data_IF_266840190624
#
_entry.id   IF_266840190624
#
_cell.length_a   1.000
_cell.length_b   1.000
_cell.length_c   1.000
_cell.angle_alpha   90.00
_cell.angle_beta   90.00
_cell.angle_gamma   90.00
#
_symmetry.space_group_name_H-M   'P 1'
#
loop_
_entity.id
_entity.type
_entity.pdbx_description
1 polymer ?
#
# COMPACT_ATOMS: atom_id res chain seq x y z
N UNK A 1 -23.79 0.21 10.24
CA UNK A 1 -24.20 0.37 8.66
C UNK A 1 -24.84 -0.98 8.43
N UNK A 2 -25.66 -1.67 8.12
CA UNK A 2 -26.03 -3.45 7.65
C UNK A 2 -26.37 -3.19 6.40
N UNK A 3 -25.61 -3.45 5.75
CA UNK A 3 -25.74 -3.82 4.19
C UNK A 3 -26.54 -5.36 3.69
N UNK A 4 -27.46 -4.66 2.90
CA UNK A 4 -27.95 -6.27 2.25
C UNK A 4 -27.80 -6.33 1.02
N UNK A 5 -26.64 -7.47 0.62
CA UNK A 5 -26.35 -7.12 -0.77
C UNK A 5 -27.63 -7.86 -1.28
N UNK A 6 -27.61 -7.91 -3.13
CA UNK A 6 -28.43 -8.15 -3.68
C UNK A 6 -27.73 -8.23 -5.17
N UNK A 7 -28.67 -9.43 -5.66
CA UNK A 7 -27.46 -10.08 -7.26
C UNK A 7 -27.21 -8.79 -8.40
N UNK A 8 -25.78 -9.01 -8.58
CA UNK A 8 -25.02 -8.32 -9.41
C UNK A 8 -24.51 -7.09 -8.62
N UNK A 9 -24.82 -7.43 -7.24
CA UNK A 9 -23.64 -6.06 -6.22
C UNK A 9 -22.44 -6.30 -6.75
N UNK A 10 -21.47 -5.66 -6.47
CA UNK A 10 -19.93 -5.77 -6.77
C UNK A 10 -19.41 -5.31 -5.02
N UNK A 11 -18.77 -6.36 -4.67
CA UNK A 11 -18.47 -5.90 -3.48
C UNK A 11 -16.73 -6.10 -3.12
N UNK A 12 -16.15 -4.78 -3.04
CA UNK A 12 -14.14 -4.35 -3.32
C UNK A 12 -13.97 -4.31 -2.11
N UNK A 13 -12.69 -5.31 -1.59
CA UNK A 13 -11.98 -4.80 -0.48
C UNK A 13 -11.03 -3.95 -0.71
N UNK A 14 -10.73 -3.25 -0.75
CA UNK A 14 -10.13 -1.98 -0.95
C UNK A 14 -8.38 -1.78 0.13
N UNK A 15 -8.67 -2.20 1.10
CA UNK A 15 -7.92 -2.16 2.04
C UNK A 15 -7.09 -3.39 2.43
N UNK A 16 -6.69 -3.86 4.06
CA UNK A 16 -5.66 -5.05 5.10
C UNK A 16 -6.72 -6.08 4.41
N UNK A 17 -7.10 -6.33 3.58
CA UNK A 17 -8.00 -7.83 3.07
C UNK A 17 -7.47 -9.18 4.27
N UNK A 18 -5.64 -8.92 4.57
CA UNK A 18 -5.50 -9.95 5.71
C UNK A 18 -5.44 -9.56 7.13
N UNK A 19 -5.88 -8.70 7.49
CA UNK A 19 -5.87 -8.13 8.65
C UNK A 19 -7.46 -8.78 9.37
N UNK A 20 -8.96 -8.70 8.33
CA UNK A 20 -9.92 -9.04 8.96
C UNK A 20 -10.29 -10.02 7.52
N UNK A 21 -10.37 -11.29 7.62
CA UNK A 21 -10.66 -12.43 6.84
C UNK A 21 -12.40 -12.79 7.09
N UNK A 22 -12.90 -12.50 6.39
CA UNK A 22 -14.73 -12.77 6.45
C UNK A 22 -14.89 -13.69 5.42
N UNK A 23 -13.93 -14.42 5.13
CA UNK A 23 -14.16 -15.03 3.26
C UNK A 23 -15.43 -15.95 3.68
N UNK A 24 -15.41 -16.65 5.07
CA UNK A 24 -16.83 -17.62 4.48
C UNK A 24 -18.28 -16.65 4.56
N UNK A 25 -18.26 -15.23 4.80
CA UNK A 25 -19.59 -14.43 4.72
C UNK A 25 -18.96 -14.15 3.52
N UNK A 26 -18.40 -14.03 3.07
CA UNK A 26 -17.80 -13.35 1.46
C UNK A 26 -18.18 -14.52 0.51
N UNK A 27 -18.25 -16.01 0.34
CA UNK A 27 -18.65 -16.88 0.46
C UNK A 27 -20.23 -17.03 0.29
N UNK A 28 -20.76 -17.05 0.81
CA UNK A 28 -22.15 -17.22 0.89
C UNK A 28 -22.95 -15.55 0.64
N UNK A 29 -22.51 -14.22 0.75
CA UNK A 29 -23.37 -13.32 -0.30
C UNK A 29 -22.60 -13.43 -1.86
N UNK A 30 -21.43 -14.59 -1.89
CA UNK A 30 -21.56 -14.59 -3.64
C UNK A 30 -22.75 -16.04 -3.93
N UNK A 31 -23.14 -16.26 -2.80
CA UNK A 31 -24.44 -17.79 -3.75
C UNK A 31 -25.85 -16.61 -4.05
N UNK A 32 -25.84 -15.15 -3.35
CA UNK A 32 -27.39 -14.72 -3.82
C UNK A 32 -26.45 -14.00 -5.18
N UNK A 33 -25.55 -14.12 -5.85
CA UNK A 33 -24.89 -13.55 -6.99
C UNK A 33 -24.16 -12.51 -6.89
N UNK A 34 -23.56 -11.56 -5.65
CA UNK A 34 -22.67 -10.84 -5.45
C UNK A 34 -21.45 -11.07 -6.22
N UNK A 35 -20.38 -10.34 -6.72
CA UNK A 35 -19.17 -10.17 -7.15
C UNK A 35 -18.53 -9.73 -6.23
N UNK A 36 -17.35 -10.27 -6.15
CA UNK A 36 -16.02 -10.20 -5.09
C UNK A 36 -15.19 -9.86 -6.01
N UNK A 37 -14.48 -8.47 -5.59
CA UNK A 37 -12.79 -8.43 -6.09
C UNK A 37 -12.11 -7.65 -4.97
N UNK A 38 -10.75 -7.83 -5.41
CA UNK A 38 -9.52 -7.17 -4.49
C UNK A 38 -8.96 -6.16 -4.86
N UNK A 39 -8.32 -5.18 -4.15
CA UNK A 39 -7.57 -3.97 -4.40
C UNK A 39 -6.22 -4.16 -3.97
N UNK A 40 -5.80 -4.47 -4.64
CA UNK A 40 -3.55 -5.07 -4.35
C UNK A 40 -3.02 -3.78 -4.27
N UNK A 41 -2.21 -3.05 -3.50
CA UNK A 41 -1.78 -2.50 -3.56
C UNK A 41 -0.17 -2.84 -3.99
N UNK A 42 0.50 -3.84 -3.58
CA UNK A 42 1.76 -4.09 -3.83
C UNK A 42 1.66 -5.90 -3.59
N UNK A 43 2.37 -6.78 -3.59
CA UNK A 43 2.93 -8.19 -2.96
C UNK A 43 4.41 -7.96 -2.34
N UNK A 44 4.73 -6.87 -2.17
CA UNK A 44 6.01 -6.70 -1.14
C UNK A 44 6.66 -7.99 -0.20
N UNK A 45 5.31 -8.45 0.65
CA UNK A 45 5.34 -9.54 1.77
C UNK A 45 6.06 -11.08 0.90
N UNK A 46 5.27 -10.97 -0.37
CA UNK A 46 5.69 -12.18 -0.89
C UNK A 46 7.36 -11.78 -1.70
N UNK A 47 7.66 -11.43 -2.29
CA UNK A 47 8.75 -10.82 -3.23
C UNK A 47 9.87 -10.38 -2.20
N UNK A 48 10.03 -10.00 -1.23
CA UNK A 48 10.98 -9.22 -0.35
C UNK A 48 10.42 -9.74 1.43
N UNK A 49 10.14 -10.87 1.63
CA UNK A 49 10.07 -11.58 2.63
C UNK A 49 11.16 -10.59 3.77
N UNK A 50 12.59 -10.39 3.24
CA UNK A 50 13.23 -10.46 4.40
C UNK A 50 13.28 -8.72 4.31
N UNK A 51 12.19 -7.92 4.17
CA UNK A 51 11.98 -6.34 4.67
C UNK A 51 10.72 -6.48 5.30
N UNK A 52 9.97 -7.62 5.44
CA UNK A 52 8.92 -6.88 6.45
C UNK A 52 9.19 -8.49 7.89
N UNK A 53 8.18 -8.34 8.95
CA UNK A 53 8.15 -8.94 9.81
C UNK A 53 7.47 -10.22 9.61
N UNK A 54 8.51 -11.41 9.91
CA UNK A 54 8.02 -12.76 9.52
C UNK A 54 6.44 -13.32 9.30
N UNK A 55 5.82 -12.77 11.08
CA UNK A 55 4.03 -13.18 11.13
C UNK A 55 3.90 -12.75 10.47
N UNK A 56 3.87 -11.13 9.61
CA UNK A 56 2.88 -10.49 8.82
C UNK A 56 3.24 -11.21 7.58
N UNK A 57 4.37 -11.57 7.34
CA UNK A 57 4.46 -12.55 6.16
C UNK A 57 3.57 -13.64 5.86
N UNK A 58 3.71 -14.25 6.41
CA UNK A 58 3.13 -15.87 6.93
C UNK A 58 1.50 -15.16 7.12
N UNK A 59 1.05 -14.38 7.75
CA UNK A 59 -0.27 -14.25 7.33
C UNK A 59 -0.95 -13.74 6.10
N UNK A 60 -0.05 -13.04 5.83
CA UNK A 60 -0.53 -12.33 3.97
C UNK A 60 -0.46 -13.57 3.03
N UNK A 61 0.90 -14.33 3.04
CA UNK A 61 1.02 -15.50 2.04
C UNK A 61 -0.28 -16.57 2.21
N UNK A 62 -0.99 -16.84 3.21
CA UNK A 62 -2.34 -17.74 3.52
C UNK A 62 -3.40 -16.77 2.95
N UNK A 63 -3.53 -15.49 3.38
CA UNK A 63 -4.55 -15.05 3.19
C UNK A 63 -4.52 -14.41 2.01
N UNK A 64 -3.98 -14.00 1.32
CA UNK A 64 -3.98 -13.67 -0.33
C UNK A 64 -4.59 -14.93 -1.05
N UNK A 65 -3.51 -15.78 -0.40
CA UNK A 65 -4.11 -17.03 -1.30
C UNK A 65 -5.19 -17.57 -1.31
N UNK A 66 -6.06 -17.11 0.08
CA UNK A 66 -7.63 -18.00 -0.38
C UNK A 66 -8.57 -16.53 -0.62
N UNK A 67 -7.99 -15.63 -0.70
CA UNK A 67 -8.71 -14.03 -1.13
C UNK A 67 -8.67 -14.20 -2.60
N UNK A 68 -7.61 -14.69 -3.33
CA UNK A 68 -7.60 -14.98 -4.79
C UNK A 68 -8.62 -16.26 -5.05
N UNK A 69 -8.58 -17.13 -4.61
CA UNK A 69 -9.62 -18.54 -4.73
C UNK A 69 -11.08 -17.97 -4.48
N UNK A 70 -11.44 -16.83 -4.13
CA UNK A 70 -12.79 -16.48 -3.79
C UNK A 70 -13.07 -15.61 -4.64
N UNK A 71 -11.90 -14.59 -5.21
CA UNK A 71 -12.28 -13.34 -5.74
C UNK A 71 -12.92 -13.71 -7.38
N UNK A 72 -13.40 -12.17 -8.20
CA UNK A 72 -13.67 -12.86 -9.52
C UNK A 72 -13.23 -11.61 -10.56
N UNK A 73 -12.32 -10.51 -9.90
CA UNK A 73 -11.42 -10.09 -10.24
C UNK A 73 -9.99 -9.48 -9.30
N UNK A 74 -9.09 -8.63 -9.53
CA UNK A 74 -8.43 -7.75 -9.45
C UNK A 74 -8.17 -6.56 -10.08
N UNK A 75 -8.07 -5.58 -8.82
CA UNK A 75 -7.58 -4.07 -9.05
C UNK A 75 -6.34 -3.81 -8.78
N UNK A 76 -5.48 -3.44 -9.76
CA UNK A 76 -3.93 -2.71 -8.81
C UNK A 76 -4.04 -1.50 -9.06
N UNK A 77 -3.29 -0.51 -8.38
CA UNK A 77 -2.73 0.98 -8.34
C UNK A 77 -1.75 1.06 -9.14
N UNK A 78 -1.16 0.16 -10.07
CA UNK A 78 0.07 0.10 -11.39
C UNK A 78 -0.59 -0.99 -11.98
N UNK A 79 0.13 -0.91 -13.50
CA UNK A 79 0.39 -1.60 -14.29
C UNK A 79 1.77 -2.81 -13.79
N UNK A 80 2.61 -2.27 -13.02
CA UNK A 80 3.56 -2.85 -12.55
C UNK A 80 2.92 -3.95 -11.37
N UNK A 81 2.29 -3.12 -10.61
CA UNK A 81 1.65 -4.32 -9.49
C UNK A 81 0.52 -5.11 -10.57
N UNK A 82 -0.32 -4.84 -11.72
CA UNK A 82 -0.91 -5.62 -11.94
C UNK A 82 -0.12 -7.02 -12.78
N UNK A 83 0.58 -6.40 -13.52
CA UNK A 83 1.65 -7.49 -13.97
C UNK A 83 2.33 -8.41 -12.86
N UNK A 84 2.95 -8.41 -11.73
CA UNK A 84 3.10 -8.87 -10.69
C UNK A 84 2.50 -10.03 -10.28
N UNK A 85 0.73 -9.39 -9.98
CA UNK A 85 -0.21 -10.12 -9.80
C UNK A 85 -0.28 -11.28 -10.25
N UNK A 86 -0.42 -10.66 -12.09
CA UNK A 86 -0.59 -11.67 -12.61
C UNK A 86 -0.18 -13.16 -12.77
N UNK A 87 1.99 -12.49 -12.81
CA UNK A 87 2.64 -13.61 -12.18
C UNK A 87 2.39 -14.45 -11.31
N UNK A 88 2.33 -13.90 -10.07
CA UNK A 88 1.67 -14.41 -9.06
C UNK A 88 0.94 -15.70 -9.13
N UNK A 89 -0.42 -15.10 -10.11
CA UNK A 89 -1.44 -16.05 -9.80
C UNK A 89 -0.75 -16.94 -10.89
N UNK A 90 -0.12 -16.85 -11.48
CA UNK A 90 0.49 -17.93 -12.56
C UNK A 90 1.55 -18.87 -12.15
N UNK A 91 2.28 -18.37 -10.95
CA UNK A 91 2.96 -19.28 -10.51
C UNK A 91 2.12 -20.59 -9.14
N UNK A 92 1.28 -19.60 -8.92
CA UNK A 92 0.97 -20.63 -7.75
C UNK A 92 -0.60 -21.02 -8.04
N UNK A 93 -0.98 -20.78 -8.81
CA UNK A 93 -2.84 -21.16 -9.25
C UNK A 93 -2.52 -21.37 -10.65
N UNK A 94 -3.68 -22.86 -10.73
CA UNK A 94 -4.07 -23.21 -11.85
C UNK A 94 -5.32 -23.05 -12.68
N UNK A 95 -5.64 -21.40 -12.32
CA UNK A 95 -6.38 -20.85 -13.02
C UNK A 95 -5.78 -19.04 -13.11
N UNK A 96 -6.72 -18.24 -14.14
CA UNK A 96 -6.35 -17.19 -14.18
C UNK A 96 -7.57 -15.92 -13.96
N UNK A 97 -7.36 -14.96 -13.85
CA UNK A 97 -8.37 -13.95 -13.05
C UNK A 97 -8.18 -12.71 -13.83
N UNK A 98 -9.29 -11.97 -13.79
CA UNK A 98 -9.10 -10.29 -14.49
C UNK A 98 -8.23 -9.87 -13.33
N UNK A 99 -7.36 -9.09 -14.26
CA UNK A 99 -6.62 -7.97 -13.17
C UNK A 99 -6.51 -6.86 -13.92
N UNK A 100 -6.74 -5.47 -13.33
CA UNK A 100 -6.58 -4.40 -13.92
C UNK A 100 -5.87 -3.54 -13.37
N UNK A 101 -5.07 -2.42 -13.82
CA UNK A 101 -4.59 -1.15 -13.28
C UNK A 101 -5.56 -0.45 -12.99
N UNK A 102 -5.74 0.52 -11.63
CA UNK A 102 -6.61 1.43 -11.28
C UNK A 102 -5.59 2.53 -11.32
N UNK A 103 -5.06 3.59 -11.64
CA UNK A 103 -4.37 4.81 -11.90
C UNK A 103 -4.50 5.37 -10.31
N UNK A 104 -4.35 5.76 -9.39
CA UNK A 104 -4.65 6.39 -8.09
C UNK A 104 -4.06 8.00 -8.54
N UNK A 105 -5.29 8.48 -8.43
CA UNK A 105 -5.45 10.19 -8.59
C UNK A 105 -4.05 10.31 -7.76
N UNK A 106 -3.32 11.82 -9.11
CA UNK A 106 -2.32 12.01 -8.48
C UNK A 106 -2.16 13.56 -8.14
N UNK A 107 -3.30 14.07 -7.66
CA UNK A 107 -3.84 15.66 -7.41
C UNK A 107 -4.59 15.52 -6.33
N UNK A 108 -4.35 16.18 -5.28
CA UNK A 108 -5.05 16.19 -4.32
C UNK A 108 -5.79 17.70 -4.44
N UNK A 109 -6.87 17.91 -4.58
CA UNK A 109 -7.90 19.19 -4.98
C UNK A 109 -7.88 20.03 -3.35
N UNK A 110 -6.62 20.83 -3.13
CA UNK A 110 -6.56 21.82 -1.99
C UNK A 110 -8.02 22.24 -1.71
N UNK A 111 -8.98 21.58 -0.62
CA UNK A 111 -9.80 22.63 -0.18
C UNK A 111 -8.94 23.43 0.55
N UNK A 112 -9.45 24.68 0.38
CA UNK A 112 -8.43 26.07 0.74
C UNK A 112 -8.74 26.66 2.20
N UNK A 113 -8.93 25.54 2.59
CA UNK A 113 -8.94 25.58 4.68
C UNK A 113 -7.47 24.49 4.54
N UNK A 114 -6.30 25.81 3.97
CA UNK A 114 -5.03 25.06 4.87
C UNK A 114 -5.11 25.75 6.28
N UNK A 115 -4.95 24.34 6.87
CA UNK A 115 -4.45 24.39 8.19
C UNK A 115 -3.38 25.03 8.23
N UNK A 116 -3.93 26.64 9.02
CA UNK A 116 -2.45 27.48 9.75
C UNK A 116 -1.25 25.97 10.38
N UNK A 117 -0.40 26.44 10.14
CA UNK A 117 0.22 25.67 10.69
C UNK A 117 0.54 26.58 11.81
N UNK A 118 0.73 25.96 13.23
CA UNK A 118 1.18 26.79 14.74
C UNK A 118 2.11 26.02 15.14
N UNK A 119 2.98 25.95 15.05
CA UNK A 119 3.80 25.04 15.25
C UNK A 119 5.03 25.56 14.95
N UNK A 120 6.11 26.29 16.11
CA UNK A 120 6.77 27.17 15.74
C UNK A 120 8.67 26.76 15.30
N UNK A 121 8.49 25.02 15.33
CA UNK A 121 9.25 24.17 15.30
C UNK A 121 9.53 24.32 13.28
N UNK A 122 8.17 23.59 13.25
CA UNK A 122 8.14 23.59 11.68
C UNK A 122 8.37 24.83 11.42
N UNK A 123 8.23 26.16 11.37
CA UNK A 123 7.99 27.45 10.70
C UNK A 123 9.32 27.78 10.83
N UNK A 124 10.30 27.29 11.92
CA UNK A 124 11.90 27.72 11.19
C UNK A 124 12.50 27.21 10.48
N UNK A 125 11.98 25.31 10.69
CA UNK A 125 12.78 24.15 9.64
C UNK A 125 12.37 24.84 8.16
N UNK A 126 11.21 25.25 7.87
CA UNK A 126 10.45 26.06 6.77
C UNK A 126 11.19 27.26 6.25
N UNK A 127 11.85 28.32 7.33
CA UNK A 127 12.89 29.04 6.63
C UNK A 127 14.41 28.76 6.26
N UNK A 128 14.67 27.98 5.86
CA UNK A 128 16.14 26.91 5.68
C UNK A 128 15.61 26.13 5.07
N UNK A 129 16.99 25.88 3.82
CA UNK A 129 17.05 25.19 2.93
C UNK A 129 16.45 23.38 3.46
N UNK A 130 15.75 22.59 2.85
CA UNK A 130 15.38 21.41 3.72
C UNK A 130 15.81 20.42 2.29
N UNK A 131 15.75 19.37 2.48
CA UNK A 131 14.74 17.95 2.03
C UNK A 131 13.98 17.30 3.37
N UNK A 132 12.82 16.93 2.80
CA UNK A 132 11.56 16.11 3.66
C UNK A 132 11.57 14.77 3.02
N UNK A 133 11.86 13.78 3.90
CA UNK A 133 11.36 12.14 3.98
C UNK A 133 9.90 11.95 4.66
N UNK A 134 9.17 11.61 4.42
CA UNK A 134 7.70 11.47 4.52
C UNK A 134 7.58 9.90 4.61
N UNK A 135 8.03 8.78 5.11
CA UNK A 135 7.20 7.08 5.65
C UNK A 135 7.71 6.91 6.83
N UNK A 136 6.92 5.78 7.27
CA UNK A 136 7.35 5.15 8.47
C UNK A 136 8.41 4.14 8.89
N UNK A 137 9.12 4.56 9.96
CA UNK A 137 9.83 3.83 10.06
C UNK A 137 10.68 2.49 10.08
N UNK A 138 10.87 1.81 8.93
CA UNK A 138 10.61 0.36 8.38
C UNK A 138 12.33 0.20 7.62
N UNK A 139 12.22 -1.18 7.97
CA UNK A 139 13.59 -1.75 7.08
C UNK A 139 13.68 -1.09 5.60
N UNK A 140 12.86 -1.01 4.96
CA UNK A 140 12.36 -1.53 3.20
C UNK A 140 12.61 0.83 2.97
N UNK A 141 12.23 1.24 4.18
CA UNK A 141 12.16 2.45 3.71
C UNK A 141 13.90 2.97 3.64
N UNK A 142 14.85 2.21 4.67
CA UNK A 142 16.08 2.62 4.76
C UNK A 142 16.39 3.64 5.29
N UNK A 143 16.27 4.14 5.75
CA UNK A 143 16.57 5.49 6.99
C UNK A 143 17.79 5.70 6.98
N UNK A 144 18.49 4.44 7.82
CA UNK A 144 19.86 4.04 7.99
C UNK A 144 20.98 5.02 6.90
N UNK A 145 20.59 4.73 5.55
CA UNK A 145 21.62 4.81 4.17
C UNK A 145 21.09 6.43 4.51
N UNK A 146 20.21 7.17 4.18
CA UNK A 146 19.73 8.45 4.37
C UNK A 146 20.62 9.13 5.26
N UNK A 147 20.45 8.98 6.70
CA UNK A 147 21.37 9.49 7.90
C UNK A 147 22.45 9.01 7.24
N UNK A 148 23.18 8.08 7.27
CA UNK A 148 24.86 7.78 6.75
C UNK A 148 25.24 8.92 5.64
N UNK A 149 23.84 9.29 4.49
CA UNK A 149 23.80 9.99 3.42
C UNK A 149 23.99 11.15 3.69
N UNK A 150 23.47 12.19 4.73
CA UNK A 150 23.28 13.11 5.11
C UNK A 150 24.69 13.48 6.28
N UNK A 151 25.31 12.58 6.89
CA UNK A 151 26.78 12.50 7.66
C UNK A 151 27.43 12.96 6.62
N UNK A 152 27.86 12.19 5.70
CA UNK A 152 28.83 12.71 4.49
C UNK A 152 28.49 13.92 4.03
N UNK A 153 27.59 14.05 3.22
CA UNK A 153 27.07 15.34 2.77
C UNK A 153 27.43 16.66 3.84
N UNK A 154 27.37 16.73 5.31
CA UNK A 154 27.61 17.37 6.29
C UNK A 154 29.31 17.48 6.44
N UNK A 155 29.89 16.54 5.79
CA UNK A 155 31.46 15.93 6.09
C UNK A 155 32.23 16.89 4.48
N UNK A 156 31.31 17.67 3.79
CA UNK A 156 31.79 17.81 2.36
C UNK A 156 31.38 19.00 1.95
N UNK A 157 30.26 19.10 2.51
CA UNK A 157 29.83 20.83 2.29
C UNK A 157 29.34 21.61 3.99
N UNK A 158 29.79 21.01 4.90
CA UNK A 158 29.49 22.05 6.11
C UNK A 158 27.97 22.36 6.30
N UNK A 159 27.96 23.52 6.55
CA UNK A 159 26.44 23.96 6.90
C UNK A 159 25.79 24.35 5.82
N UNK A 160 26.16 24.48 4.92
CA UNK A 160 25.53 25.11 3.31
C UNK A 160 24.66 23.37 3.23
N UNK A 161 24.79 22.26 3.88
CA UNK A 161 23.93 20.91 3.48
C UNK A 161 22.24 21.42 3.93
N UNK A 162 21.68 21.09 3.29
CA UNK A 162 20.33 21.33 3.89
C UNK A 162 19.95 20.76 5.08
N UNK A 163 19.00 21.30 5.93
CA UNK A 163 18.15 20.07 6.96
C UNK A 163 17.81 18.78 6.58
N UNK A 164 17.92 17.70 7.06
CA UNK A 164 17.02 16.15 6.67
C UNK A 164 15.48 16.15 7.89
N UNK A 165 14.37 16.36 7.14
CA UNK A 165 13.55 16.32 7.86
C UNK A 165 13.08 14.66 8.16
N UNK A 166 12.66 14.37 8.89
CA UNK A 166 11.81 12.72 9.24
C UNK A 166 10.74 12.75 9.67
#
# INVERSE_FOLDING_TARGET
>A
VQVFPEKDDIFVVAGAFWIYPHYDNIMHLRQVGMRFGLFIHDLIQIRMPEYVARDATDNFNVQISDALDIADFVLANSEYVANDIIQFIAEKKNYTLPVKAVVLPTELRSNEASARIERRDILDIAKTDYVISVSTIEIRKNHTLLLRTWEKLREEFGDNTPNLVL
#
